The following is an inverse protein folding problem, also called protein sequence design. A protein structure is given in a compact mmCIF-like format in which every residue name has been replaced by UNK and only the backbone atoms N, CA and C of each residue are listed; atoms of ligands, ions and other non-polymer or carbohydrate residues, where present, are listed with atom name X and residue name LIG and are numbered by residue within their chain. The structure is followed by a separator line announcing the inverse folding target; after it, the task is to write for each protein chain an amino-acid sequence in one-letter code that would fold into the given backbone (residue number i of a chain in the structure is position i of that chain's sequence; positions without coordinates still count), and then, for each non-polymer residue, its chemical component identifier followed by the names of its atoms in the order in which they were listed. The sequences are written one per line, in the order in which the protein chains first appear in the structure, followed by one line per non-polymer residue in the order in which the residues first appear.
data_IF_727291209567
#
_entry.id   IF_727291209567
#
_cell.length_a   1.000
_cell.length_b   1.000
_cell.length_c   1.000
_cell.angle_alpha   90.00
_cell.angle_beta   90.00
_cell.angle_gamma   90.00
#
_symmetry.space_group_name_H-M   'P 1'
#
loop_
_entity.id
_entity.type
_entity.pdbx_description
1 polymer ?
#
# COMPACT_ATOMS: atom_id res chain seq x y z
N UNK A 1 -17.08 4.99 0.82
CA UNK A 1 -16.94 4.01 2.20
C UNK A 1 -15.43 4.70 2.76
N UNK A 2 -14.20 4.74 1.62
CA UNK A 2 -13.69 5.16 2.84
C UNK A 2 -13.75 7.47 3.45
N UNK A 3 -14.42 7.54 2.16
CA UNK A 3 -14.60 9.27 2.23
C UNK A 3 -15.30 9.43 3.23
N UNK A 4 -16.49 8.30 3.07
CA UNK A 4 -17.54 8.45 4.45
C UNK A 4 -17.02 8.41 5.77
N UNK A 5 -16.14 7.72 5.99
CA UNK A 5 -15.67 7.28 7.03
C UNK A 5 -14.51 8.40 7.56
N UNK A 6 -14.52 9.53 6.58
CA UNK A 6 -13.51 10.62 6.76
C UNK A 6 -12.03 10.56 6.44
N UNK A 7 -11.84 9.80 6.24
CA UNK A 7 -10.33 9.47 5.08
C UNK A 7 -10.76 10.00 3.56
N UNK A 8 -9.37 11.31 2.99
CA UNK A 8 -9.76 12.28 2.25
C UNK A 8 -8.93 10.98 1.19
N UNK A 9 -10.34 11.29 0.35
CA UNK A 9 -9.50 10.28 -1.47
C UNK A 9 -9.47 11.07 -2.73
N UNK A 10 -8.63 10.44 -3.60
CA UNK A 10 -8.79 11.91 -4.85
C UNK A 10 -10.10 11.35 -5.50
N UNK A 11 -11.00 10.36 -5.08
CA UNK A 11 -12.13 10.21 -5.96
C UNK A 11 -13.44 11.13 -6.31
N UNK A 12 -13.88 10.98 -7.32
CA UNK A 12 -14.44 12.07 -7.17
C UNK A 12 -16.21 11.29 -7.93
N UNK A 13 -16.32 10.79 -8.95
CA UNK A 13 -17.55 9.83 -9.07
C UNK A 13 -16.86 8.77 -10.14
N UNK A 14 -17.59 7.71 -10.16
CA UNK A 14 -17.51 6.81 -11.91
C UNK A 14 -18.48 7.56 -12.63
N UNK A 15 -17.58 7.96 -14.10
CA UNK A 15 -18.21 7.82 -15.37
C UNK A 15 -18.35 6.54 -15.98
N UNK A 16 -17.68 5.69 -16.18
CA UNK A 16 -18.27 4.35 -16.63
C UNK A 16 -17.75 3.23 -15.79
N UNK A 17 -17.71 2.07 -16.41
CA UNK A 17 -17.50 0.44 -16.00
C UNK A 17 -15.75 0.56 -16.10
N UNK A 18 -15.31 1.58 -16.70
CA UNK A 18 -13.68 1.55 -16.76
C UNK A 18 -13.00 3.19 -16.64
N UNK A 19 -13.98 3.57 -16.25
CA UNK A 19 -13.32 4.72 -15.94
C UNK A 19 -13.93 6.01 -14.62
N UNK A 20 -13.05 6.89 -13.98
CA UNK A 20 -12.98 7.33 -13.11
C UNK A 20 -12.94 9.08 -13.01
N UNK A 21 -13.81 9.86 -12.73
CA UNK A 21 -13.20 11.10 -12.19
C UNK A 21 -12.86 11.03 -10.68
N UNK A 22 -11.45 11.56 -11.17
CA UNK A 22 -10.49 11.59 -9.34
C UNK A 22 -9.66 13.31 -9.48
N UNK A 23 -9.64 13.83 -8.55
CA UNK A 23 -8.48 14.98 -8.32
C UNK A 23 -7.19 15.08 -8.68
N UNK A 24 -6.35 15.68 -9.55
CA UNK A 24 -5.36 15.27 -9.59
C UNK A 24 -4.11 15.47 -9.01
N UNK A 25 -3.58 14.61 -8.65
CA UNK A 25 -2.43 14.78 -7.05
C UNK A 25 -1.03 14.04 -7.90
N UNK A 26 0.09 15.00 -6.74
CA UNK A 26 1.52 14.55 -7.00
C UNK A 26 1.29 13.41 -5.96
N UNK A 27 2.23 12.29 -6.71
CA UNK A 27 2.32 11.28 -6.39
C UNK A 27 3.80 11.23 -5.42
N UNK A 28 3.43 10.94 -4.20
CA UNK A 28 4.83 10.42 -3.17
C UNK A 28 5.34 9.15 -4.24
N UNK A 29 6.48 9.36 -4.64
CA UNK A 29 7.24 7.81 -4.65
C UNK A 29 7.36 6.66 -3.55
N UNK A 30 6.28 6.25 -3.04
CA UNK A 30 6.10 5.41 -2.10
C UNK A 30 5.14 4.37 -2.22
N UNK A 31 5.35 2.86 -1.49
CA UNK A 31 4.12 2.34 -1.47
C UNK A 31 4.07 1.63 -0.05
N UNK A 32 3.35 1.95 0.63
CA UNK A 32 2.74 1.91 1.92
C UNK A 32 1.61 0.92 2.08
N UNK A 33 2.26 -0.38 2.58
CA UNK A 33 1.53 -1.63 2.35
C UNK A 33 1.35 -2.24 3.91
N UNK A 34 0.23 -1.89 4.01
CA UNK A 34 -0.07 -2.87 5.28
C UNK A 34 -0.39 -4.16 5.31
N UNK A 35 -0.15 -5.15 6.74
CA UNK A 35 -0.07 -6.24 6.88
C UNK A 35 -1.05 -6.78 7.75
N UNK A 36 -2.13 -7.46 7.90
CA UNK A 36 -2.37 -8.58 9.21
C UNK A 36 -2.61 -9.84 9.25
N UNK A 37 -1.50 -10.17 8.01
CA UNK A 37 -1.32 -11.58 8.25
C UNK A 37 -0.16 -11.28 6.92
N UNK A 38 0.70 -12.73 7.55
CA UNK A 38 2.31 -13.02 6.89
C UNK A 38 1.70 -13.84 5.88
N UNK A 39 2.22 -13.01 4.05
CA UNK A 39 1.96 -13.31 3.20
C UNK A 39 2.96 -12.49 1.99
N UNK A 40 2.97 -13.32 0.43
CA UNK A 40 4.17 -13.02 0.24
C UNK A 40 5.17 -12.51 -0.08
N UNK A 41 5.86 -11.26 -0.32
CA UNK A 41 7.68 -11.14 0.44
C UNK A 41 7.84 -11.36 1.56
N UNK A 42 7.33 -10.99 2.36
CA UNK A 42 7.06 -10.92 4.03
C UNK A 42 7.52 -12.13 4.36
N UNK A 43 7.00 -13.13 4.06
CA UNK A 43 7.25 -14.81 4.55
C UNK A 43 8.30 -15.09 4.10
N UNK A 44 8.44 -15.02 2.49
CA UNK A 44 9.98 -15.04 2.32
C UNK A 44 11.09 -14.39 2.34
N UNK A 45 11.03 -13.01 2.84
CA UNK A 45 12.03 -12.47 3.63
C UNK A 45 12.10 -12.71 5.29
N UNK A 46 11.65 -13.39 6.16
CA UNK A 46 10.82 -12.97 7.24
C UNK A 46 10.93 -15.07 7.87
N UNK A 47 10.73 -16.00 6.40
CA UNK A 47 10.78 -17.39 7.38
C UNK A 47 9.41 -17.50 7.98
N UNK A 48 8.71 -16.54 7.60
CA UNK A 48 6.94 -17.15 8.84
C UNK A 48 6.34 -17.98 7.60
N UNK A 49 5.51 -18.74 8.53
CA UNK A 49 4.06 -19.12 8.20
C UNK A 49 3.30 -18.41 6.85
N UNK A 50 3.23 -18.67 5.85
CA UNK A 50 1.94 -18.00 5.49
C UNK A 50 0.85 -18.16 5.91
N UNK A 51 -0.14 -17.13 5.85
CA UNK A 51 -1.13 -17.45 6.84
C UNK A 51 -1.51 -17.30 8.29
N UNK A 52 -0.42 -16.95 8.49
CA UNK A 52 0.22 -16.75 10.34
C UNK A 52 -0.38 -15.17 10.40
N UNK A 53 -1.07 -15.13 11.11
CA UNK A 53 -1.70 -13.71 12.16
C UNK A 53 -0.95 -12.64 12.61
N UNK A 54 -0.56 -11.95 12.30
CA UNK A 54 0.66 -10.57 13.00
C UNK A 54 -0.24 -10.52 14.67
N UNK A 55 0.65 -10.11 15.27
CA UNK A 55 0.13 -9.62 16.54
C UNK A 55 -0.34 -8.52 16.65
N UNK A 56 -0.33 -7.40 15.63
CA UNK A 56 -0.69 -6.25 15.21
C UNK A 56 -0.32 -5.85 13.60
N UNK A 57 -1.28 -5.10 13.18
CA UNK A 57 -0.98 -4.59 11.62
C UNK A 57 0.41 -3.94 11.30
N UNK A 58 1.13 -4.56 10.21
CA UNK A 58 2.33 -4.32 10.14
C UNK A 58 1.88 -3.01 9.31
N UNK A 59 2.61 -1.73 9.03
CA UNK A 59 2.93 -1.05 7.89
C UNK A 59 4.56 -1.00 7.20
N UNK A 60 4.47 -1.50 5.95
CA UNK A 60 6.27 -1.02 5.48
C UNK A 60 6.08 -0.29 4.38
N UNK A 61 7.07 0.57 4.12
CA UNK A 61 7.47 1.25 3.15
C UNK A 61 8.92 0.76 1.95
N UNK A 62 8.11 0.96 0.78
CA UNK A 62 8.89 0.70 -0.38
C UNK A 62 8.86 2.12 -1.28
N UNK A 63 10.17 2.29 -1.83
CA UNK A 63 10.71 3.00 -2.33
C UNK A 63 9.93 3.12 -3.71
N UNK A 64 9.20 3.45 -4.18
CA UNK A 64 8.74 3.00 -5.69
C UNK A 64 9.42 3.49 -7.03
N UNK A 65 10.50 2.77 -7.18
CA UNK A 65 11.36 3.09 -8.41
C UNK A 65 11.41 1.57 -8.71
N UNK A 66 10.92 1.19 -10.22
CA UNK A 66 11.09 -0.22 -10.85
C UNK A 66 12.48 -0.91 -10.99
N UNK A 67 13.33 -0.15 -10.97
CA UNK A 67 14.82 0.00 -11.75
C UNK A 67 15.30 -0.35 -10.59
N UNK A 68 15.07 -0.12 -8.93
CA UNK A 68 15.51 -0.49 -7.72
C UNK A 68 15.14 -1.75 -7.31
N UNK A 69 13.65 -2.29 -8.36
CA UNK A 69 12.96 -3.29 -7.75
C UNK A 69 12.33 -3.11 -6.55
N UNK A 70 11.80 -1.96 -6.29
CA UNK A 70 10.98 -0.86 -4.94
C UNK A 70 11.65 -1.41 -3.52
N UNK A 71 12.65 -0.77 -3.46
CA UNK A 71 13.31 -1.31 -2.02
C UNK A 71 12.81 -0.93 -0.83
N UNK A 72 12.68 -1.99 0.26
CA UNK A 72 12.47 -1.99 1.65
C UNK A 72 12.80 -0.73 2.15
N UNK A 73 12.65 0.23 2.79
CA UNK A 73 12.88 1.58 3.41
C UNK A 73 12.51 1.56 5.17
N UNK A 74 13.63 2.41 5.62
CA UNK A 74 12.86 2.69 6.77
C UNK A 74 12.30 4.43 6.61
N UNK A 75 11.83 5.18 7.64
CA UNK A 75 11.64 6.73 7.86
C UNK A 75 12.40 7.39 8.27
N UNK A 76 13.54 6.85 8.17
CA UNK A 76 14.98 7.03 7.79
C UNK A 76 15.58 7.91 6.77
N UNK A 77 15.37 6.75 5.68
CA UNK A 77 15.95 7.20 4.27
C UNK A 77 15.44 8.19 3.56
#
# INVERSE_FOLDING_TARGET
RLEQSGVPTHFIETLSPRAQLVRQAEIIPLEVVMRNVAAGSLVKRLGLQEGEALPRPLVEFYYKDDALGDPLISEDH
#
